data_IF_954680690877
#
_entry.id   IF_954680690877
#
_cell.length_a   1.000
_cell.length_b   1.000
_cell.length_c   1.000
_cell.angle_alpha   90.00
_cell.angle_beta   90.00
_cell.angle_gamma   90.00
#
_symmetry.space_group_name_H-M   'P 1'
#
loop_
_entity.id
_entity.type
_entity.pdbx_description
1 polymer ?
#
# COMPACT_ATOMS: atom_id res chain seq x y z
N UNK A 1 -9.29 -35.81 6.18
CA UNK A 1 -8.61 -34.90 7.16
C UNK A 1 -7.76 -34.05 6.83
N UNK A 2 -8.18 -32.81 5.96
CA UNK A 2 -7.46 -31.82 4.81
C UNK A 2 -6.83 -31.38 6.17
N UNK A 3 -4.98 -31.35 5.99
CA UNK A 3 -4.24 -30.74 6.57
C UNK A 3 -4.31 -29.44 6.56
N UNK A 4 -4.92 -28.30 7.37
CA UNK A 4 -4.77 -26.99 6.94
C UNK A 4 -3.85 -26.30 7.81
N UNK A 5 -2.59 -26.38 5.77
CA UNK A 5 -1.52 -25.32 6.11
C UNK A 5 -1.75 -24.27 6.12
N UNK A 6 -2.46 -23.02 6.68
CA UNK A 6 -2.30 -21.91 6.58
C UNK A 6 -1.07 -21.27 6.68
N UNK A 7 -0.57 -20.77 5.47
CA UNK A 7 0.23 -20.04 4.69
C UNK A 7 0.52 -18.96 5.98
N UNK A 8 1.90 -18.83 6.68
CA UNK A 8 1.85 -17.78 7.76
C UNK A 8 3.02 -16.99 6.58
N UNK A 9 2.54 -15.33 6.83
CA UNK A 9 3.11 -14.45 6.33
C UNK A 9 4.22 -13.51 6.89
N UNK A 10 4.97 -13.29 6.92
CA UNK A 10 5.73 -12.45 7.82
C UNK A 10 6.73 -11.28 6.74
N UNK A 11 7.07 -10.10 7.40
CA UNK A 11 8.22 -9.13 6.78
C UNK A 11 8.09 -7.91 7.51
N UNK A 12 9.04 -7.47 7.59
CA UNK A 12 9.65 -6.17 8.46
C UNK A 12 9.34 -5.03 7.50
N UNK A 13 8.14 -4.03 7.91
CA UNK A 13 8.23 -2.79 7.44
C UNK A 13 9.31 -2.04 8.64
N UNK A 14 10.31 -1.25 7.82
CA UNK A 14 10.84 0.11 8.26
C UNK A 14 10.20 0.89 9.37
N UNK A 15 9.16 1.07 9.32
CA UNK A 15 8.54 1.82 9.96
C UNK A 15 7.69 1.39 11.33
N UNK A 16 6.60 0.52 10.74
CA UNK A 16 5.59 -0.66 11.67
C UNK A 16 6.24 -1.89 12.20
N UNK A 17 7.66 -2.10 11.92
CA UNK A 17 8.01 -3.40 12.47
C UNK A 17 7.64 -4.41 11.68
N UNK A 18 7.96 -5.68 12.59
CA UNK A 18 7.42 -7.01 12.69
C UNK A 18 6.21 -7.00 12.17
N UNK A 19 5.61 -7.16 10.91
CA UNK A 19 4.39 -7.81 10.62
C UNK A 19 3.85 -9.00 10.35
N UNK A 20 2.96 -9.74 10.57
CA UNK A 20 2.26 -11.50 10.50
C UNK A 20 1.18 -11.09 9.72
N UNK A 21 0.95 -11.85 9.08
CA UNK A 21 -0.55 -12.51 8.92
C UNK A 21 -0.41 -13.91 8.41
N UNK A 22 -1.74 -14.43 8.39
CA UNK A 22 -2.07 -15.71 7.81
C UNK A 22 -3.33 -15.90 7.07
N UNK A 23 -3.16 -16.30 6.10
CA UNK A 23 -3.90 -16.47 4.68
C UNK A 23 -4.67 -17.25 4.67
N UNK A 24 -6.01 -17.37 4.47
CA UNK A 24 -7.25 -17.68 4.66
C UNK A 24 -8.03 -17.31 6.33
N UNK A 25 -6.87 -16.74 7.01
CA UNK A 25 -7.32 -16.37 8.48
C UNK A 25 -7.71 -14.90 8.45
N UNK A 26 -6.31 -14.11 8.42
CA UNK A 26 -6.84 -12.74 8.43
C UNK A 26 -6.99 -12.09 6.99
N UNK A 27 -6.59 -12.68 6.29
CA UNK A 27 -7.32 -11.93 4.47
C UNK A 27 -7.75 -13.79 3.80
N UNK A 28 -9.06 -13.38 2.97
CA UNK A 28 -9.33 -14.52 2.40
C UNK A 28 -8.43 -14.18 0.68
N UNK A 29 -9.20 -14.81 -0.15
CA UNK A 29 -8.85 -15.07 -1.61
C UNK A 29 -8.64 -13.38 -2.59
N UNK A 30 -8.15 -13.14 -3.02
CA UNK A 30 -8.60 -11.55 -3.49
C UNK A 30 -8.49 -11.37 -5.45
N UNK A 31 -9.03 -10.40 -5.65
CA UNK A 31 -8.74 -10.49 -7.77
C UNK A 31 -7.49 -10.25 -7.95
N UNK A 32 -6.90 -10.95 -8.88
CA UNK A 32 -5.45 -11.07 -9.86
C UNK A 32 -5.96 -10.80 -10.92
N UNK A 33 -7.16 -10.71 -11.68
CA UNK A 33 -7.05 -10.58 -12.97
C UNK A 33 -8.86 -10.46 -13.02
N UNK A 34 -9.22 -8.83 -13.48
CA UNK A 34 -10.56 -8.38 -13.47
C UNK A 34 -11.35 -8.82 -14.66
N UNK A 35 -12.22 -8.70 -14.72
CA UNK A 35 -13.46 -9.56 -15.60
C UNK A 35 -13.14 -8.37 -17.03
N UNK A 36 -13.11 -7.02 -17.23
CA UNK A 36 -12.22 -6.08 -17.86
C UNK A 36 -11.25 -6.54 -18.77
N UNK A 37 -10.80 -7.55 -18.40
CA UNK A 37 -9.47 -7.84 -18.90
C UNK A 37 -7.92 -7.30 -18.52
N UNK A 38 -8.20 -6.65 -17.52
CA UNK A 38 -6.97 -5.88 -17.21
C UNK A 38 -6.46 -6.29 -15.54
N UNK A 39 -5.21 -6.50 -15.08
CA UNK A 39 -4.65 -6.83 -14.06
C UNK A 39 -5.52 -6.40 -12.75
N UNK A 40 -5.66 -6.67 -12.14
CA UNK A 40 -6.01 -6.43 -10.53
C UNK A 40 -4.49 -5.89 -9.72
N UNK A 41 -4.93 -4.42 -9.14
CA UNK A 41 -4.01 -3.64 -8.57
C UNK A 41 -3.15 -5.00 -7.71
N UNK A 42 -3.03 -5.94 -7.50
CA UNK A 42 -2.59 -6.58 -6.19
C UNK A 42 -0.91 -7.56 -7.47
N UNK A 43 -1.81 -7.97 -8.58
CA UNK A 43 -1.02 -8.05 -9.50
C UNK A 43 0.16 -7.10 -10.34
N UNK A 44 -0.42 -5.95 -10.81
CA UNK A 44 -0.14 -5.23 -11.07
C UNK A 44 1.26 -4.77 -10.73
N UNK A 45 1.06 -4.27 -9.68
CA UNK A 45 2.31 -3.99 -8.72
C UNK A 45 3.27 -4.99 -9.02
N UNK A 46 3.11 -6.21 -8.03
CA UNK A 46 3.98 -7.02 -8.14
C UNK A 46 4.75 -7.32 -9.23
N UNK A 47 4.20 -7.14 -10.59
CA UNK A 47 5.07 -7.51 -11.74
C UNK A 47 5.64 -6.26 -12.00
N UNK A 48 4.86 -4.98 -12.18
CA UNK A 48 5.74 -3.73 -12.43
C UNK A 48 6.84 -3.35 -10.88
N UNK A 49 6.60 -3.90 -9.95
CA UNK A 49 8.07 -3.46 -9.10
C UNK A 49 8.93 -4.29 -9.37
N UNK A 50 8.88 -6.02 -9.54
CA UNK A 50 9.73 -6.82 -9.88
C UNK A 50 10.46 -6.47 -11.44
N UNK A 51 9.53 -5.83 -12.50
CA UNK A 51 10.33 -5.58 -13.64
C UNK A 51 11.10 -4.06 -13.54
N UNK A 52 10.46 -3.53 -12.71
CA UNK A 52 11.32 -1.69 -12.65
C UNK A 52 12.39 -2.10 -11.79
N UNK A 53 13.04 -3.55 -10.96
CA UNK A 53 13.69 -3.51 -9.74
C UNK A 53 13.40 -2.77 -8.93
N UNK A 54 12.41 -2.42 -8.30
CA UNK A 54 12.26 -1.44 -7.11
C UNK A 54 12.73 -2.02 -6.20
N UNK A 55 13.34 -1.61 -4.94
CA UNK A 55 13.99 -1.99 -3.68
C UNK A 55 13.83 -1.90 -2.60
N UNK A 56 12.80 -0.87 -3.04
CA UNK A 56 11.62 0.37 -1.99
C UNK A 56 10.74 0.71 -2.06
N UNK A 57 9.48 0.31 -1.68
CA UNK A 57 7.70 0.76 -1.66
C UNK A 57 7.87 1.61 -0.52
N UNK A 58 7.50 3.13 -0.33
CA UNK A 58 7.18 3.85 0.33
C UNK A 58 5.36 4.13 0.22
N UNK A 59 4.78 3.58 0.55
CA UNK A 59 3.18 4.06 0.72
C UNK A 59 2.44 3.92 2.25
N UNK A 60 1.02 4.69 2.03
CA UNK A 60 0.06 4.70 3.19
C UNK A 60 0.02 3.36 3.61
N UNK A 61 -0.10 3.47 5.55
CA UNK A 61 0.03 2.59 6.36
C UNK A 61 -1.83 1.74 6.26
N UNK A 62 -2.68 2.18 5.36
CA UNK A 62 -4.13 1.51 5.08
C UNK A 62 -3.54 0.33 3.55
N UNK A 63 -2.75 0.62 3.42
CA UNK A 63 -2.25 -0.58 2.37
C UNK A 63 -1.05 -1.38 3.05
N UNK A 64 -1.25 -1.70 4.26
CA UNK A 64 -0.33 -2.53 5.12
C UNK A 64 -0.84 -4.06 4.58
N UNK A 65 -2.33 -4.38 4.64
CA UNK A 65 -2.76 -5.63 4.47
C UNK A 65 -2.72 -6.12 2.94
N UNK A 66 -2.28 -5.06 1.97
CA UNK A 66 -2.04 -5.42 0.41
C UNK A 66 -0.31 -6.25 0.53
N UNK A 67 0.32 -5.80 1.30
CA UNK A 67 1.69 -6.14 1.42
C UNK A 67 1.35 -7.59 1.42
N UNK A 68 0.58 -8.12 2.51
CA UNK A 68 0.87 -9.82 2.36
C UNK A 68 -0.11 -10.44 1.51
N UNK A 69 -1.33 -9.50 0.93
CA UNK A 69 -1.79 -10.30 -0.57
C UNK A 69 -0.54 -10.07 -1.80
N UNK A 70 0.66 -9.13 -1.87
CA UNK A 70 1.51 -8.75 -2.96
C UNK A 70 2.33 -10.15 -2.40
N UNK A 71 3.07 -10.34 -1.22
CA UNK A 71 4.09 -10.99 -0.78
C UNK A 71 3.96 -12.33 -1.24
N UNK A 72 2.69 -12.54 -1.34
CA UNK A 72 2.06 -14.41 -1.88
C UNK A 72 2.42 -14.35 -3.40
N UNK A 73 1.99 -13.42 -3.86
CA UNK A 73 2.07 -13.48 -5.59
C UNK A 73 4.04 -13.15 -5.80
N UNK A 74 4.29 -12.05 -4.95
CA UNK A 74 5.97 -12.38 -4.87
C UNK A 74 6.28 -13.67 -5.26
N UNK A 75 5.95 -14.69 -3.96
CA UNK A 75 6.33 -15.90 -3.72
C UNK A 75 6.07 -16.92 -4.79
N UNK A 76 4.47 -16.56 -4.96
CA UNK A 76 4.21 -17.37 -5.96
C UNK A 76 4.87 -17.70 -7.81
N UNK A 77 5.52 -16.35 -8.13
CA UNK A 77 6.01 -15.85 -9.10
C UNK A 77 7.95 -15.94 -8.61
N UNK A 78 7.98 -16.22 -7.91
CA UNK A 78 9.34 -16.42 -7.86
C UNK A 78 10.42 -15.28 -7.89
N UNK A 79 9.74 -14.44 -7.30
CA UNK A 79 10.02 -13.31 -7.57
C UNK A 79 10.40 -12.58 -5.83
N UNK A 80 11.73 -11.78 -6.08
CA UNK A 80 12.00 -10.82 -4.75
C UNK A 80 11.38 -9.90 -4.31
N UNK A 81 10.55 -9.37 -3.12
CA UNK A 81 9.60 -8.44 -2.89
C UNK A 81 10.84 -7.42 -2.47
N UNK A 82 10.32 -6.51 -2.69
CA UNK A 82 11.15 -5.00 -1.99
C UNK A 82 11.20 -4.78 -0.08
N UNK A 83 11.46 -3.63 -0.35
CA UNK A 83 11.41 -3.31 1.30
C UNK A 83 10.35 -2.71 1.58
N UNK A 84 9.46 -2.78 2.64
CA UNK A 84 8.48 -2.05 2.86
C UNK A 84 8.34 -0.80 4.23
N UNK A 85 8.05 0.45 3.62
CA UNK A 85 7.77 1.51 4.41
C UNK A 85 6.58 2.29 4.44
N UNK A 86 5.54 1.61 5.11
CA UNK A 86 4.01 2.25 5.36
C UNK A 86 3.76 3.38 6.16
N UNK A 87 4.18 4.99 5.69
CA UNK A 87 3.54 6.48 6.24
C UNK A 87 2.48 5.99 6.65
N UNK A 88 2.38 6.87 7.81
CA UNK A 88 1.13 7.28 8.77
C UNK A 88 0.56 8.28 7.91
N UNK A 89 -1.43 7.94 8.03
CA UNK A 89 -2.27 9.09 7.33
C UNK A 89 -1.75 10.07 8.41
N UNK A 90 -2.18 11.17 6.99
CA UNK A 90 -2.43 12.27 7.64
C UNK A 90 -3.99 12.65 8.14
N UNK A 91 -4.04 13.35 9.19
CA UNK A 91 -5.32 13.74 9.85
C UNK A 91 -5.64 14.89 9.83
N UNK A 92 -6.49 15.27 9.66
CA UNK A 92 -7.09 16.86 10.29
C UNK A 92 -7.36 17.10 12.11
N UNK A 93 -7.28 18.80 11.73
CA UNK A 93 -7.62 19.07 13.03
C UNK A 93 -8.42 18.69 14.21
N UNK A 94 -9.14 17.66 13.83
CA UNK A 94 -9.98 16.76 14.54
C UNK A 94 -9.66 15.35 15.09
N UNK A 95 -8.08 14.84 14.46
CA UNK A 95 -7.85 13.47 14.35
C UNK A 95 -8.38 12.90 13.01
N UNK A 96 -9.40 12.98 12.32
CA UNK A 96 -10.14 11.84 11.27
C UNK A 96 -8.92 12.25 10.27
N UNK A 97 -9.36 10.97 9.58
CA UNK A 97 -7.99 10.78 8.12
C UNK A 97 -8.70 11.94 7.49
N UNK A 98 -7.61 12.40 6.75
CA UNK A 98 -7.78 13.48 5.74
C UNK A 98 -8.29 12.80 4.31
N UNK A 99 -9.77 13.25 4.04
CA UNK A 99 -10.50 12.60 2.63
C UNK A 99 -10.55 13.48 1.80
N UNK A 100 -9.90 13.84 0.07
CA UNK A 100 -10.34 14.53 -0.44
C UNK A 100 -11.48 15.01 -0.60
N UNK A 101 -12.87 14.40 0.43
CA UNK A 101 -13.89 16.08 0.08
C UNK A 101 -14.10 16.08 1.07
N UNK A 102 -12.93 17.16 1.79
CA UNK A 102 -13.04 18.49 1.95
C UNK A 102 -12.25 19.44 1.23
N UNK A 103 -12.35 19.21 -0.15
CA UNK A 103 -12.44 19.94 -1.28
C UNK A 103 -10.87 21.34 -1.28
N UNK A 104 -11.04 21.89 0.43
CA UNK A 104 -9.84 23.11 0.45
C UNK A 104 -8.39 22.35 0.38
N UNK A 105 -7.74 21.19 0.24
CA UNK A 105 -6.59 20.61 0.50
C UNK A 105 -6.17 19.83 -0.63
N UNK A 106 -6.44 19.93 -2.02
CA UNK A 106 -6.35 19.31 -3.32
C UNK A 106 -5.14 20.46 -3.63
N UNK A 107 -4.30 19.68 -4.37
CA UNK A 107 -2.66 20.50 -4.69
C UNK A 107 -3.10 21.47 -5.81
N UNK A 108 -4.71 21.21 -6.65
CA UNK A 108 -5.07 21.90 -7.30
C UNK A 108 -5.95 23.22 -6.62
N UNK A 109 -6.97 23.22 -5.57
CA UNK A 109 -7.27 24.19 -5.04
C UNK A 109 -6.19 24.89 -4.19
N UNK A 110 -4.84 24.78 -3.45
CA UNK A 110 -3.71 24.86 -3.27
C UNK A 110 -3.07 25.97 -4.01
N UNK A 111 -2.89 25.45 -5.26
CA UNK A 111 -2.34 26.29 -6.43
C UNK A 111 -3.50 27.54 -6.78
N UNK A 112 -4.98 27.16 -6.89
CA UNK A 112 -5.86 28.08 -7.46
C UNK A 112 -5.95 29.15 -5.96
N UNK A 113 -5.57 29.14 -4.88
CA UNK A 113 -5.78 29.88 -3.96
C UNK A 113 -4.12 30.69 -3.46
N UNK A 114 -3.02 30.89 -4.70
CA UNK A 114 -2.00 31.15 -4.63
C UNK A 114 -0.87 30.61 -3.59
N UNK A 115 -1.11 29.52 -3.43
CA UNK A 115 0.04 29.34 -2.28
C UNK A 115 1.19 28.54 -3.50
N UNK A 116 2.16 29.10 -3.03
CA UNK A 116 3.36 28.16 -3.55
C UNK A 116 4.03 27.10 -3.24
N UNK A 117 4.42 26.16 -4.78
CA UNK A 117 4.47 25.34 -4.05
C UNK A 117 5.90 25.06 -2.95
N UNK A 118 6.69 25.77 -2.84
CA UNK A 118 7.58 25.62 -1.52
C UNK A 118 7.08 25.86 -0.05
N UNK A 119 5.62 26.61 -0.47
CA UNK A 119 4.62 26.92 1.03
C UNK A 119 4.07 25.63 1.50
N UNK A 120 3.57 24.86 -0.11
CA UNK A 120 2.66 24.05 -0.02
C UNK A 120 3.87 22.45 0.29
N UNK A 121 4.92 22.08 0.05
CA UNK A 121 6.00 21.43 0.89
C UNK A 121 6.28 21.71 2.52
N UNK A 122 6.23 22.91 2.76
CA UNK A 122 6.56 23.20 4.21
C UNK A 122 5.41 22.95 5.10
N UNK A 123 4.15 23.14 4.51
CA UNK A 123 2.96 23.35 5.60
C UNK A 123 2.26 22.08 6.03
N UNK A 124 3.17 20.83 5.73
CA UNK A 124 2.89 19.63 6.34
C UNK A 124 3.41 19.16 7.31
N UNK A 125 4.80 20.01 8.10
CA UNK A 125 5.44 19.45 9.14
C UNK A 125 4.24 19.66 10.32
#
# INVERSE_FOLDING_TARGET
>A
MTSDSSLRLEFIDERVGKQSAVAGRDFGDFIIWRRDAVPAYQLAVVVDDAAMQISEVVRGEDLLMSTFRQLLLYRALDLRSPKFYHAPLVLDESGKRLAKRHGALSLRALRERGVSPEAARTSGR
#
